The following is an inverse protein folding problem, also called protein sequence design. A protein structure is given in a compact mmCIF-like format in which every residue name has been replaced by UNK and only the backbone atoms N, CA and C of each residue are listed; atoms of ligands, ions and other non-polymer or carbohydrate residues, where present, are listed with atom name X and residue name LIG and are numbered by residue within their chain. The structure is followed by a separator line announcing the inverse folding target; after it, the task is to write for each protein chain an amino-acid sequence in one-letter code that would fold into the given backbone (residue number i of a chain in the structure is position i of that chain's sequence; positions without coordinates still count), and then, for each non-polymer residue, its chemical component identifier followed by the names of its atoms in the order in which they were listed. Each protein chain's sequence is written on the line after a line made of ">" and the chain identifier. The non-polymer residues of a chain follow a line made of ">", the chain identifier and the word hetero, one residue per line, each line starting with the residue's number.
data_IF_016245462511
#
_entry.id   IF_016245462511
#
_cell.length_a   1.000
_cell.length_b   1.000
_cell.length_c   1.000
_cell.angle_alpha   90.00
_cell.angle_beta   90.00
_cell.angle_gamma   90.00
#
_symmetry.space_group_name_H-M   'P 1'
#
loop_
_entity.id
_entity.type
_entity.pdbx_description
1 polymer ?
#
# COMPACT_ATOMS: atom_id res chain seq x y z
N UNK A 1 -46.67 26.15 22.25
CA UNK A 1 -45.45 26.19 21.88
C UNK A 1 -45.19 24.66 21.71
N UNK A 2 -44.43 23.90 20.46
CA UNK A 2 -44.49 22.51 20.12
C UNK A 2 -42.76 22.72 19.92
N UNK A 3 -41.58 21.54 20.16
CA UNK A 3 -40.37 21.42 20.12
C UNK A 3 -40.48 20.65 18.68
N UNK A 4 -40.36 20.93 17.75
CA UNK A 4 -40.06 20.35 16.55
C UNK A 4 -38.50 19.25 17.01
N UNK A 5 -38.41 17.59 16.69
CA UNK A 5 -37.39 17.30 17.17
C UNK A 5 -36.75 17.30 15.63
N UNK A 6 -36.01 17.77 15.10
CA UNK A 6 -34.91 17.49 13.99
C UNK A 6 -34.11 15.67 14.39
N UNK A 7 -34.48 14.72 14.39
CA UNK A 7 -33.91 13.66 13.70
C UNK A 7 -32.69 13.50 12.68
N UNK A 8 -31.55 13.50 13.10
CA UNK A 8 -30.59 13.50 12.19
C UNK A 8 -30.02 12.66 12.26
N UNK A 9 -30.34 11.55 11.14
CA UNK A 9 -29.75 10.02 10.69
C UNK A 9 -28.56 10.65 9.84
N UNK A 10 -27.57 10.24 10.62
CA UNK A 10 -26.08 9.90 10.21
C UNK A 10 -26.64 8.77 9.36
N UNK A 11 -26.48 8.84 8.06
CA UNK A 11 -26.09 7.39 7.03
C UNK A 11 -24.37 7.30 6.93
N UNK A 12 -24.30 6.73 7.62
CA UNK A 12 -22.40 5.92 7.45
C UNK A 12 -22.08 5.44 6.30
N UNK A 13 -21.52 5.92 5.05
CA UNK A 13 -20.64 5.21 3.99
C UNK A 13 -20.23 4.39 4.39
N UNK A 14 -20.55 2.97 4.11
CA UNK A 14 -18.98 2.21 4.40
C UNK A 14 -18.70 2.05 2.98
N UNK A 15 -17.26 2.56 2.74
CA UNK A 15 -16.87 2.73 2.17
C UNK A 15 -16.44 1.10 1.38
N UNK A 16 -16.44 0.30 0.52
CA UNK A 16 -16.10 -0.76 0.61
C UNK A 16 -14.73 -1.22 0.47
N UNK A 17 -14.27 -1.79 1.00
CA UNK A 17 -12.99 -2.51 1.23
C UNK A 17 -12.42 -3.22 0.24
N UNK A 18 -11.81 -2.56 -1.08
CA UNK A 18 -11.40 -3.40 -2.17
C UNK A 18 -10.45 -4.39 -1.63
N UNK A 19 -10.85 -6.18 -1.22
CA UNK A 19 -9.65 -6.93 -0.91
C UNK A 19 -8.81 -7.07 -2.48
N UNK A 20 -7.92 -7.13 -2.33
CA UNK A 20 -7.35 -7.61 -3.37
C UNK A 20 -7.60 -9.32 -3.89
N UNK A 21 -8.00 -9.29 -4.73
CA UNK A 21 -7.29 -10.83 -5.01
C UNK A 21 -5.91 -10.99 -5.69
N UNK A 22 -5.17 -11.67 -4.54
CA UNK A 22 -3.64 -11.85 -4.59
C UNK A 22 -4.08 -13.11 -3.71
N UNK A 23 -4.83 -14.50 -4.67
CA UNK A 23 -4.84 -15.46 -4.17
C UNK A 23 -3.86 -16.70 -4.58
N UNK A 24 -2.88 -15.98 -5.29
CA UNK A 24 -1.64 -16.49 -5.74
C UNK A 24 -0.56 -16.98 -4.32
N UNK A 25 -0.09 -17.90 -4.12
CA UNK A 25 0.71 -18.00 -2.85
C UNK A 25 1.62 -18.02 -3.46
N UNK A 26 2.40 -17.21 -4.60
CA UNK A 26 3.29 -16.76 -5.17
C UNK A 26 3.18 -14.81 -4.69
N UNK A 27 2.20 -14.67 -4.60
CA UNK A 27 1.72 -12.94 -4.45
C UNK A 27 1.72 -12.76 -3.08
N UNK A 28 2.51 -13.48 -2.47
CA UNK A 28 2.79 -12.74 -0.88
C UNK A 28 4.50 -12.16 -0.98
N UNK A 29 4.97 -11.50 0.01
CA UNK A 29 6.38 -11.74 0.08
C UNK A 29 6.91 -12.80 0.05
N UNK A 30 7.73 -13.24 -0.21
CA UNK A 30 8.35 -14.95 -0.48
C UNK A 30 9.84 -14.64 0.71
N UNK A 31 10.36 -13.16 0.46
CA UNK A 31 11.65 -13.69 1.28
C UNK A 31 11.92 -11.59 2.05
N UNK A 32 10.36 -11.06 1.38
CA UNK A 32 11.05 -9.22 1.63
C UNK A 32 9.91 -8.89 2.69
N UNK A 33 9.93 -7.73 3.16
CA UNK A 33 8.78 -7.00 3.83
C UNK A 33 7.33 -6.61 3.03
N UNK A 34 7.55 -6.38 1.60
CA UNK A 34 6.67 -5.74 0.69
C UNK A 34 6.85 -6.61 -0.81
N UNK A 35 6.13 -6.46 -1.40
CA UNK A 35 6.22 -7.12 -2.77
C UNK A 35 5.60 -5.98 -3.58
N UNK A 36 6.15 -5.26 -4.57
CA UNK A 36 5.76 -4.45 -5.78
C UNK A 36 5.22 -5.24 -7.05
N UNK A 37 4.26 -5.06 -7.31
CA UNK A 37 3.50 -5.49 -8.75
C UNK A 37 3.39 -4.85 -9.68
N UNK A 38 3.12 -4.80 -10.57
CA UNK A 38 3.61 -4.20 -11.86
C UNK A 38 2.03 -3.46 -12.45
N UNK A 39 1.09 -4.64 -11.86
CA UNK A 39 0.06 -4.68 -12.08
C UNK A 39 -1.00 -4.64 -10.76
N UNK A 40 -2.10 -4.35 -10.31
CA UNK A 40 -3.30 -4.11 -9.78
C UNK A 40 -3.25 -6.17 -9.26
N UNK A 41 -3.96 -6.43 -8.16
CA UNK A 41 -4.56 -7.62 -7.70
C UNK A 41 -3.28 -8.52 -7.51
N UNK A 42 -1.82 -8.20 -7.49
CA UNK A 42 -0.75 -8.47 -7.28
C UNK A 42 -0.18 -9.66 -8.82
N UNK A 43 -0.46 -8.89 -9.85
CA UNK A 43 -0.70 -9.56 -11.01
C UNK A 43 0.61 -8.76 -12.13
N UNK A 44 1.26 -9.54 -13.14
CA UNK A 44 2.32 -8.90 -13.60
C UNK A 44 3.74 -9.31 -12.96
N UNK A 45 4.78 -8.61 -13.50
CA UNK A 45 6.18 -8.51 -13.00
C UNK A 45 6.12 -8.63 -11.73
N UNK A 46 7.20 -8.74 -10.58
CA UNK A 46 6.32 -8.23 -8.88
C UNK A 46 8.42 -8.00 -8.60
N UNK A 47 8.56 -7.59 -7.91
CA UNK A 47 9.82 -7.78 -7.06
C UNK A 47 9.31 -7.46 -5.60
N UNK A 48 10.53 -8.47 -4.86
CA UNK A 48 10.45 -8.22 -2.84
C UNK A 48 11.53 -7.30 -2.78
N UNK A 49 11.15 -6.31 -1.92
CA UNK A 49 11.80 -5.86 -1.31
C UNK A 49 12.12 -5.69 0.91
N UNK A 50 13.42 -6.18 0.78
CA UNK A 50 13.48 -6.42 2.26
C UNK A 50 13.91 -5.12 2.82
N UNK A 51 12.75 -4.04 3.76
CA UNK A 51 13.09 -2.93 3.96
C UNK A 51 12.58 -2.48 5.57
N UNK A 52 12.68 -3.72 6.63
CA UNK A 52 12.42 -3.72 7.48
C UNK A 52 13.47 -2.51 8.44
N UNK A 53 13.03 -1.68 8.81
CA UNK A 53 13.98 -0.65 9.94
C UNK A 53 14.93 0.10 9.40
N UNK A 54 14.72 0.09 7.93
CA UNK A 54 15.84 0.36 6.50
C UNK A 54 15.33 0.89 5.61
N UNK A 55 16.13 1.98 5.19
CA UNK A 55 15.68 2.74 3.45
C UNK A 55 16.25 2.19 2.91
N UNK A 56 15.44 1.80 1.56
CA UNK A 56 16.03 1.05 0.40
C UNK A 56 15.91 1.69 -0.51
N UNK A 57 16.84 2.30 -1.36
CA UNK A 57 17.24 2.99 -2.74
C UNK A 57 17.63 2.43 -4.12
N UNK A 58 16.96 1.33 -4.09
CA UNK A 58 17.23 0.23 -5.10
C UNK A 58 16.66 -0.05 -5.79
N UNK A 59 15.19 -0.17 -5.49
CA UNK A 59 13.71 -0.63 -6.10
C UNK A 59 13.83 -0.67 -7.87
N UNK A 60 13.84 0.39 -7.94
CA UNK A 60 13.89 1.00 -9.29
C UNK A 60 12.87 0.24 -10.24
N UNK A 61 11.30 0.56 -9.69
CA UNK A 61 10.30 -0.87 -10.25
C UNK A 61 8.85 -0.21 -10.73
N UNK A 62 8.95 -0.06 -11.61
CA UNK A 62 7.34 0.41 -12.23
C UNK A 62 6.56 -0.59 -12.08
N UNK A 63 5.60 -0.07 -10.37
CA UNK A 63 4.92 -0.40 -9.77
C UNK A 63 3.57 0.26 -10.06
N UNK A 64 2.19 -0.83 -9.92
CA UNK A 64 1.01 -0.29 -9.39
C UNK A 64 0.18 -0.90 -8.41
N UNK A 65 1.05 -1.76 -7.92
CA UNK A 65 0.18 -2.26 -6.54
C UNK A 65 0.90 -3.06 -5.74
N UNK A 66 0.75 -2.74 -4.52
CA UNK A 66 1.96 -3.14 -3.77
C UNK A 66 1.27 -4.43 -2.45
N UNK A 67 1.80 -5.23 -1.51
CA UNK A 67 1.51 -5.89 -0.59
C UNK A 67 2.47 -6.24 0.21
N UNK A 68 2.14 -5.60 1.69
CA UNK A 68 2.59 -6.16 2.81
C UNK A 68 2.90 -7.82 3.57
N UNK A 69 3.48 -8.15 4.05
CA UNK A 69 3.08 -9.17 5.18
C UNK A 69 2.81 -8.69 6.32
N UNK A 70 2.39 -9.54 6.64
CA UNK A 70 1.26 -9.42 8.44
C UNK A 70 1.96 -8.31 9.13
N UNK A 71 1.27 -7.85 10.27
CA UNK A 71 2.37 -6.62 11.03
C UNK A 71 3.34 -6.05 10.17
N UNK A 72 3.51 -5.51 9.30
CA UNK A 72 4.24 -4.88 8.68
C UNK A 72 3.68 -3.33 8.34
N UNK A 73 4.11 -2.18 8.26
CA UNK A 73 3.52 -1.20 7.39
C UNK A 73 4.85 -0.86 6.49
N UNK A 74 4.94 -0.69 5.45
CA UNK A 74 5.99 0.08 4.48
C UNK A 74 5.15 1.61 3.77
N UNK A 75 6.43 2.45 3.62
CA UNK A 75 6.02 3.34 3.06
C UNK A 75 6.97 3.48 1.46
N UNK A 76 6.57 4.06 0.47
CA UNK A 76 6.63 3.63 -0.54
C UNK A 76 7.08 5.43 -1.41
N UNK A 77 8.25 5.31 -1.84
CA UNK A 77 8.57 6.85 -1.77
C UNK A 77 9.17 6.86 -3.90
N UNK A 78 9.26 7.58 -4.39
CA UNK A 78 9.70 8.24 -5.90
C UNK A 78 10.56 8.49 -6.03
N UNK A 79 11.38 8.89 -4.87
CA UNK A 79 12.95 9.59 -4.98
C UNK A 79 13.56 8.82 -3.81
N UNK A 80 14.97 9.06 -4.18
CA UNK A 80 16.05 8.26 -3.08
C UNK A 80 15.65 8.78 -2.15
N UNK A 81 15.57 8.17 -0.67
CA UNK A 81 15.83 8.55 0.43
C UNK A 81 14.12 8.24 0.98
N UNK A 82 14.42 8.48 2.10
CA UNK A 82 13.16 7.85 2.91
C UNK A 82 12.72 8.79 4.00
N UNK A 83 12.12 10.45 3.55
CA UNK A 83 11.53 11.40 4.15
C UNK A 83 10.54 11.50 4.47
N UNK A 84 9.69 11.27 5.61
CA UNK A 84 8.73 11.38 5.87
C UNK A 84 7.51 12.46 4.71
N UNK A 85 8.04 13.46 4.46
CA UNK A 85 7.83 14.26 3.55
C UNK A 85 7.17 13.87 1.56
N UNK A 86 8.33 12.77 1.65
CA UNK A 86 8.20 12.44 0.61
C UNK A 86 7.10 11.23 0.28
N UNK A 87 6.78 10.52 1.25
CA UNK A 87 5.58 9.50 0.74
C UNK A 87 4.52 9.18 0.37
N UNK A 88 4.83 8.83 -0.82
CA UNK A 88 3.85 8.39 -1.95
C UNK A 88 2.20 7.74 -1.72
N UNK A 89 2.69 6.45 -1.02
CA UNK A 89 2.37 5.43 -0.41
C UNK A 89 2.37 4.73 1.10
N UNK A 90 1.39 4.44 1.98
CA UNK A 90 1.69 3.77 2.83
C UNK A 90 0.90 2.43 2.64
N UNK A 91 1.64 1.29 2.73
CA UNK A 91 0.93 0.04 2.74
C UNK A 91 0.86 -0.59 4.33
N UNK A 92 0.01 -0.28 4.51
CA UNK A 92 -0.88 -0.90 6.14
C UNK A 92 -0.65 -2.57 6.84
N UNK A 93 -0.91 -3.18 7.59
CA UNK A 93 -1.02 -4.30 7.80
C UNK A 93 -2.11 -4.78 7.32
N UNK A 94 -2.82 -4.55 6.80
CA UNK A 94 -3.98 -5.23 6.54
C UNK A 94 -3.95 -5.71 4.61
N UNK A 95 -2.24 -5.16 4.42
CA UNK A 95 -1.55 -5.75 3.52
C UNK A 95 -1.56 -5.77 1.97
N UNK A 96 -2.48 -4.75 1.81
CA UNK A 96 -2.71 -4.59 -0.12
C UNK A 96 -3.14 -3.25 -0.14
N UNK A 97 -2.18 -2.22 -1.18
CA UNK A 97 -2.79 -1.44 -1.86
C UNK A 97 -1.83 -0.99 -3.51
N UNK A 98 -3.64 -0.85 -4.28
CA UNK A 98 -3.77 -0.05 -5.48
C UNK A 98 -3.56 1.14 -5.93
N UNK A 99 -2.14 1.68 -6.49
CA UNK A 99 -1.82 2.93 -6.51
C UNK A 99 -1.99 3.37 -8.18
N UNK A 100 -1.98 2.70 -8.68
CA UNK A 100 -1.82 3.10 -10.72
C UNK A 100 -3.41 3.70 -10.76
N UNK A 101 -3.28 4.32 -11.64
CA UNK A 101 -4.10 5.44 -12.39
C UNK A 101 -4.01 6.97 -11.71
N UNK A 102 -3.27 6.47 -10.91
CA UNK A 102 -3.41 8.10 -10.05
C UNK A 102 -1.92 8.81 -10.05
N UNK A 103 -0.65 7.99 -10.51
CA UNK A 103 0.06 8.60 -10.77
C UNK A 103 1.34 7.35 -11.62
N UNK A 104 2.54 7.96 -12.23
CA UNK A 104 2.94 7.29 -13.06
C UNK A 104 4.02 6.61 -12.62
N UNK A 105 4.55 5.16 -11.90
CA UNK A 105 5.07 5.07 -10.52
C UNK A 105 6.26 3.86 -10.75
N UNK A 106 7.77 4.36 -11.09
CA UNK A 106 8.50 3.83 -10.91
C UNK A 106 8.80 4.34 -9.60
N UNK A 107 9.36 3.26 -8.71
CA UNK A 107 9.41 3.44 -7.30
C UNK A 107 10.62 3.56 -7.68
N UNK A 108 11.48 4.63 -6.35
CA UNK A 108 13.03 4.47 -5.82
C UNK A 108 13.14 4.51 -4.51
N UNK A 109 12.33 4.09 -3.85
CA UNK A 109 12.72 3.74 -2.54
C UNK A 109 11.50 3.45 -1.35
N UNK A 110 11.78 2.44 -0.41
CA UNK A 110 10.66 2.26 0.24
C UNK A 110 11.59 1.78 1.72
N UNK A 111 10.55 2.27 3.02
CA UNK A 111 10.88 1.86 4.21
C UNK A 111 9.59 0.91 4.54
N UNK A 112 10.19 0.29 5.62
CA UNK A 112 9.22 -1.04 6.21
C UNK A 112 9.24 -0.68 7.69
N UNK A 113 8.09 -0.97 8.32
CA UNK A 113 8.61 -1.18 10.29
C UNK A 113 7.51 -1.85 10.85
N UNK A 114 7.84 -2.51 11.96
CA UNK A 114 6.47 -3.21 12.51
C UNK A 114 5.36 -2.20 12.82
N UNK A 115 4.20 -2.66 12.52
CA UNK A 115 2.91 -2.36 12.38
C UNK A 115 2.38 -1.92 13.93
#
# INVERSE_FOLDING_TARGET
>A
MHPTTLLLTVTTLLAPTVMADCSADWAFPDDGEIALYEKENCKGSYLNVGALNSCQNWPDFDACSAKTRRGVVCDIYKVDGCNSDDIVVTVDSDGYRAFCGVFTDNIQSVRCRVA
#
